data_IF_573978823695
#
_entry.id   IF_573978823695
#
_cell.length_a   1.000
_cell.length_b   1.000
_cell.length_c   1.000
_cell.angle_alpha   90.00
_cell.angle_beta   90.00
_cell.angle_gamma   90.00
#
_symmetry.space_group_name_H-M   'P 1'
#
loop_
_entity.id
_entity.type
_entity.pdbx_description
1 polymer ?
#
# COMPACT_ATOMS: atom_id res chain seq x y z
N UNK A 1 -11.56 -29.64 0.71
CA UNK A 1 -11.81 -28.97 0.03
C UNK A 1 -13.76 -28.94 1.15
N UNK A 2 -13.24 -28.27 1.01
CA UNK A 2 -14.67 -27.00 1.94
C UNK A 2 -15.56 -26.95 1.03
N UNK A 3 -16.53 -27.74 0.84
CA UNK A 3 -17.70 -26.69 -0.33
C UNK A 3 -18.24 -25.15 -0.09
N UNK A 4 -18.48 -24.49 -1.05
CA UNK A 4 -18.72 -23.13 -0.95
C UNK A 4 -17.32 -22.40 -0.53
N UNK A 5 -16.20 -22.50 0.12
CA UNK A 5 -15.21 -21.56 0.61
C UNK A 5 -14.28 -22.20 -1.13
N UNK A 6 -14.21 -20.60 -1.81
CA UNK A 6 -13.34 -20.87 -3.03
C UNK A 6 -11.56 -20.06 -2.83
N UNK A 7 -11.78 -19.39 -1.66
CA UNK A 7 -10.26 -19.19 -1.12
C UNK A 7 -10.44 -18.26 -0.04
N UNK A 8 -9.03 -18.76 0.81
CA UNK A 8 -8.91 -18.07 2.06
C UNK A 8 -8.06 -17.13 2.16
N UNK A 9 -7.62 -15.83 2.68
CA UNK A 9 -6.72 -14.79 3.13
C UNK A 9 -6.99 -14.71 4.39
N UNK A 10 -5.94 -14.89 5.59
CA UNK A 10 -5.79 -13.85 6.21
C UNK A 10 -4.75 -12.58 6.17
N UNK A 11 -6.06 -11.34 6.67
CA UNK A 11 -5.61 -10.12 6.57
C UNK A 11 -5.41 -9.63 7.79
N UNK A 12 -3.79 -8.77 7.98
CA UNK A 12 -3.82 -8.16 8.96
C UNK A 12 -4.60 -6.49 9.19
N UNK A 13 -4.88 -6.63 10.48
CA UNK A 13 -5.40 -5.16 10.96
C UNK A 13 -5.17 -4.47 11.78
N UNK A 14 -3.70 -4.98 12.47
CA UNK A 14 -2.69 -4.14 13.61
C UNK A 14 -1.89 -3.75 12.71
N UNK A 15 -1.22 -2.47 13.67
CA UNK A 15 -0.62 -1.46 13.37
C UNK A 15 0.68 -2.10 12.34
N UNK A 16 1.03 -1.60 11.12
CA UNK A 16 2.09 -2.01 10.27
C UNK A 16 2.50 -0.76 9.79
N UNK A 17 4.12 -1.37 9.44
CA UNK A 17 4.92 -0.30 8.95
C UNK A 17 5.72 -0.79 7.87
N UNK A 18 5.06 -0.21 6.37
CA UNK A 18 5.64 -0.36 5.12
C UNK A 18 6.66 0.35 4.84
N UNK A 19 7.69 -0.15 3.90
CA UNK A 19 8.91 0.55 3.53
C UNK A 19 8.56 0.71 1.90
N UNK A 20 9.06 1.62 1.80
CA UNK A 20 8.84 2.07 0.22
C UNK A 20 10.64 2.84 -0.20
N UNK A 21 11.16 2.55 -0.98
CA UNK A 21 12.77 2.43 -0.99
C UNK A 21 13.22 3.08 -2.98
N UNK A 22 14.34 3.56 -2.68
CA UNK A 22 14.58 4.14 -3.70
C UNK A 22 13.72 5.12 -5.21
N UNK A 23 12.77 6.15 -4.18
CA UNK A 23 12.17 6.89 -5.22
C UNK A 23 12.26 7.91 -5.55
N UNK A 24 12.38 8.17 -7.01
CA UNK A 24 12.50 9.36 -7.81
C UNK A 24 11.82 10.33 -7.29
N UNK A 25 12.01 11.71 -7.00
CA UNK A 25 11.34 12.81 -6.98
C UNK A 25 11.87 14.04 -8.02
N UNK A 26 11.02 14.49 -8.92
CA UNK A 26 11.11 15.55 -10.02
C UNK A 26 11.21 16.96 -8.85
N UNK A 27 11.87 17.66 -8.76
CA UNK A 27 11.54 19.43 -8.41
C UNK A 27 11.33 20.23 -9.41
N UNK A 28 10.76 21.15 -9.40
CA UNK A 28 10.44 22.15 -10.51
C UNK A 28 11.73 23.02 -11.09
N UNK A 29 13.04 22.74 -10.31
CA UNK A 29 14.36 23.18 -11.01
C UNK A 29 14.92 22.45 -11.72
N UNK A 30 14.12 20.83 -12.16
CA UNK A 30 14.52 20.20 -12.93
C UNK A 30 15.29 18.99 -12.45
N UNK A 31 15.85 19.16 -11.27
CA UNK A 31 16.97 18.10 -10.39
C UNK A 31 16.19 17.04 -10.07
N UNK A 32 16.46 15.90 -9.98
CA UNK A 32 15.91 15.00 -9.42
C UNK A 32 16.91 14.68 -8.04
N UNK A 33 16.20 14.48 -6.93
CA UNK A 33 16.20 13.90 -5.84
C UNK A 33 15.98 12.64 -5.67
N UNK A 34 16.57 11.76 -4.75
CA UNK A 34 16.20 10.15 -4.44
C UNK A 34 16.11 9.71 -2.95
N UNK A 35 15.38 9.18 -2.32
CA UNK A 35 14.50 9.20 -1.45
C UNK A 35 14.76 7.72 -1.05
N UNK A 36 16.05 7.28 -0.15
CA UNK A 36 16.93 5.79 0.31
C UNK A 36 15.56 4.74 0.69
N UNK A 37 14.67 5.97 1.49
CA UNK A 37 13.19 5.12 2.65
C UNK A 37 12.28 5.42 3.12
N UNK A 38 11.10 5.43 2.61
CA UNK A 38 9.62 6.40 3.02
C UNK A 38 9.50 5.21 3.94
N UNK A 39 9.23 5.73 4.66
CA UNK A 39 8.29 5.04 5.72
C UNK A 39 6.91 5.15 6.41
N UNK A 40 6.44 4.20 6.31
CA UNK A 40 4.69 4.21 6.29
C UNK A 40 3.83 3.37 7.12
N UNK A 41 3.15 4.32 8.14
CA UNK A 41 2.92 3.32 9.24
C UNK A 41 1.25 3.59 9.04
N UNK A 42 0.64 2.43 8.86
CA UNK A 42 -0.77 2.18 8.73
C UNK A 42 -1.51 1.07 9.29
N UNK A 43 -2.59 1.30 9.58
CA UNK A 43 -4.18 0.67 10.35
C UNK A 43 -4.94 0.21 9.41
N UNK A 44 -5.86 -0.97 9.44
CA UNK A 44 -6.65 -1.22 8.84
C UNK A 44 -7.90 -1.45 10.09
N UNK A 45 -8.76 -0.61 9.47
CA UNK A 45 -10.38 -0.91 10.97
C UNK A 45 -10.90 -2.06 10.17
N UNK A 46 -10.96 -3.06 11.32
CA UNK A 46 -11.43 -3.84 11.49
C UNK A 46 -13.12 -4.15 10.61
N UNK A 47 -13.64 -2.78 10.47
CA UNK A 47 -14.83 -2.94 9.77
C UNK A 47 -15.12 -2.52 8.45
N UNK A 48 -14.10 -2.31 7.88
CA UNK A 48 -13.57 -2.13 6.30
C UNK A 48 -13.13 -3.16 5.85
N UNK A 49 -12.66 -3.78 6.34
CA UNK A 49 -11.53 -5.67 6.05
C UNK A 49 -12.22 -5.70 4.36
N UNK A 50 -13.79 -6.23 5.06
CA UNK A 50 -14.59 -6.43 3.89
C UNK A 50 -14.79 -5.61 2.17
N UNK A 51 -14.90 -4.45 2.66
CA UNK A 51 -14.46 -4.01 1.56
C UNK A 51 -13.82 -3.63 0.66
N UNK A 52 -12.57 -3.04 1.34
CA UNK A 52 -11.09 -2.72 1.10
C UNK A 52 -10.64 -4.27 0.34
N UNK A 53 -10.85 -4.89 0.74
CA UNK A 53 -10.26 -6.19 0.37
C UNK A 53 -11.35 -7.04 -0.85
N UNK A 54 -12.63 -6.32 -0.88
CA UNK A 54 -13.34 -6.86 -2.63
C UNK A 54 -13.09 -5.77 -3.38
N UNK A 55 -12.29 -4.58 -2.94
CA UNK A 55 -12.31 -3.32 -3.99
C UNK A 55 -10.40 -3.58 -4.49
N UNK A 56 -9.93 -3.70 -4.21
CA UNK A 56 -8.26 -3.28 -3.77
C UNK A 56 -8.04 -5.07 -3.68
N UNK A 57 -8.02 -6.34 -3.56
CA UNK A 57 -7.71 -7.58 -2.82
C UNK A 57 -7.02 -7.81 -1.62
N UNK A 58 -6.39 -8.74 -1.68
CA UNK A 58 -5.91 -8.78 -0.38
C UNK A 58 -4.69 -8.28 -0.20
N UNK A 59 -4.33 -7.85 -1.18
CA UNK A 59 -2.61 -7.00 -1.31
C UNK A 59 -2.96 -5.62 -1.49
N UNK A 60 -3.89 -5.02 -0.73
CA UNK A 60 -4.23 -3.53 -1.08
C UNK A 60 -3.02 -2.93 -0.89
N UNK A 61 -2.36 -2.93 -0.07
CA UNK A 61 -1.15 -2.02 0.46
C UNK A 61 -0.30 -1.60 -0.92
N UNK A 62 0.00 -2.46 -2.16
CA UNK A 62 0.13 -2.05 -3.25
C UNK A 62 -0.18 -1.25 -4.45
N UNK A 63 -1.21 -0.83 -3.60
CA UNK A 63 -1.95 -0.32 -4.89
C UNK A 63 -2.33 0.77 -3.86
N UNK A 64 -2.87 0.99 -2.60
CA UNK A 64 -3.54 2.16 -1.76
C UNK A 64 -1.98 2.79 -1.28
N UNK A 65 -0.62 2.49 -1.33
CA UNK A 65 0.06 2.71 -0.54
C UNK A 65 1.36 3.29 -0.84
N UNK A 66 2.21 1.83 -2.00
CA UNK A 66 3.46 1.72 -2.62
C UNK A 66 3.10 2.90 -3.73
N UNK A 67 1.58 2.59 -4.47
CA UNK A 67 1.33 3.30 -6.05
C UNK A 67 1.30 4.65 -5.66
N UNK A 68 0.64 4.69 -4.79
CA UNK A 68 0.06 6.04 -4.44
C UNK A 68 1.30 6.73 -4.07
N UNK A 69 2.35 6.64 -3.41
CA UNK A 69 3.21 7.44 -2.52
C UNK A 69 4.17 7.65 -3.95
N UNK A 70 4.95 6.99 -4.85
CA UNK A 70 5.00 6.54 -6.19
C UNK A 70 4.62 8.08 -7.11
N UNK A 71 2.98 8.18 -7.38
CA UNK A 71 2.69 8.62 -8.10
C UNK A 71 2.27 10.00 -7.40
N UNK A 72 2.41 10.74 -6.47
CA UNK A 72 2.28 12.25 -5.56
C UNK A 72 3.26 12.66 -5.59
N UNK A 73 4.60 11.44 -5.39
CA UNK A 73 6.21 12.42 -5.56
C UNK A 73 6.63 12.33 -6.77
N UNK A 74 6.42 11.95 -7.68
CA UNK A 74 6.33 12.46 -9.08
C UNK A 74 4.90 12.87 -10.26
N UNK A 75 4.55 14.10 -9.09
CA UNK A 75 3.98 15.06 -9.89
C UNK A 75 4.71 16.70 -9.83
#
# INVERSE_FOLDING_TARGET
MVPFLTSYRSVQITMQTDEVKNVPCGTSGGVVIHFDRIEVVNILSSSEVHNIVRNFTADYDKTLIFNKIHHELNQ
#
